data_IF_661802597363
#
_entry.id   IF_661802597363
#
_cell.length_a   1.000
_cell.length_b   1.000
_cell.length_c   1.000
_cell.angle_alpha   90.00
_cell.angle_beta   90.00
_cell.angle_gamma   90.00
#
_symmetry.space_group_name_H-M   'P 1'
#
loop_
_entity.id
_entity.type
_entity.pdbx_description
1 polymer ?
#
# COMPACT_ATOMS: atom_id res chain seq x y z
N UNK A 1 3.19 -4.19 30.25
CA UNK A 1 2.37 -5.30 29.40
C UNK A 1 1.96 -6.02 30.58
N UNK A 2 2.99 -7.11 30.92
CA UNK A 2 2.81 -8.27 31.53
C UNK A 2 2.14 -8.13 32.66
N UNK A 3 2.44 -7.12 33.78
CA UNK A 3 1.70 -6.68 34.80
C UNK A 3 0.08 -6.20 34.34
N UNK A 4 -0.11 -5.75 33.45
CA UNK A 4 -1.61 -5.59 32.82
C UNK A 4 -2.62 -6.40 32.93
N UNK A 5 -1.68 -7.39 31.88
CA UNK A 5 -2.70 -8.65 31.85
C UNK A 5 -2.87 -9.76 32.74
N UNK A 6 -1.71 -9.15 33.48
CA UNK A 6 -2.01 -10.10 35.02
C UNK A 6 -3.06 -9.76 36.24
N UNK A 7 -3.11 -7.86 35.85
CA UNK A 7 -4.00 -7.60 36.81
C UNK A 7 -5.38 -7.82 36.23
N UNK A 8 -5.79 -7.85 34.89
CA UNK A 8 -6.71 -7.96 34.41
C UNK A 8 -7.01 -9.16 34.45
N UNK A 9 -6.23 -10.22 34.14
CA UNK A 9 -6.68 -11.66 34.61
C UNK A 9 -7.27 -12.36 36.35
N UNK A 10 -6.13 -11.43 37.05
CA UNK A 10 -6.53 -11.56 38.63
C UNK A 10 -8.18 -11.20 38.95
N UNK A 11 -8.09 -10.20 38.36
CA UNK A 11 -9.59 -9.19 38.22
C UNK A 11 -10.86 -10.13 37.28
N UNK A 12 -10.09 -10.11 36.53
CA UNK A 12 -11.83 -11.10 35.90
C UNK A 12 -11.68 -12.62 36.85
N UNK A 13 -10.59 -12.95 37.14
CA UNK A 13 -11.10 -14.64 38.19
C UNK A 13 -11.68 -13.96 39.76
N UNK A 14 -11.53 -12.93 40.17
CA UNK A 14 -11.86 -12.71 41.20
C UNK A 14 -13.48 -12.40 41.16
N UNK A 15 -13.87 -11.70 40.02
CA UNK A 15 -15.45 -10.90 39.81
C UNK A 15 -15.65 -12.51 39.38
N UNK A 16 -15.53 -13.61 38.40
CA UNK A 16 -15.45 -14.74 38.21
C UNK A 16 -16.07 -15.62 39.38
N UNK A 17 -15.57 -15.25 40.45
CA UNK A 17 -15.78 -16.44 42.28
C UNK A 17 -16.75 -15.40 42.64
N UNK A 18 -17.22 -14.49 42.18
CA UNK A 18 -18.64 -13.34 43.51
C UNK A 18 -19.81 -13.78 42.48
N UNK A 19 -19.54 -14.81 41.56
CA UNK A 19 -21.33 -14.92 41.14
C UNK A 19 -21.78 -13.35 40.34
N UNK A 20 -20.75 -12.22 40.30
CA UNK A 20 -21.57 -11.08 39.64
C UNK A 20 -20.53 -10.90 38.23
N UNK A 21 -20.97 -11.87 37.41
CA UNK A 21 -20.83 -12.21 36.12
C UNK A 21 -20.66 -10.63 35.18
N UNK A 22 -21.84 -9.66 35.51
CA UNK A 22 -22.01 -9.26 34.90
C UNK A 22 -21.29 -7.62 34.80
N UNK A 23 -20.31 -7.46 35.98
CA UNK A 23 -19.59 -6.93 35.96
C UNK A 23 -18.04 -7.45 35.17
N UNK A 24 -18.18 -8.58 35.46
CA UNK A 24 -16.51 -8.90 34.48
C UNK A 24 -16.69 -8.72 33.02
N UNK A 25 -17.82 -8.89 32.39
CA UNK A 25 -18.78 -8.70 30.74
C UNK A 25 -18.27 -7.25 30.91
N UNK A 26 -19.11 -6.57 31.53
CA UNK A 26 -18.42 -4.90 31.36
C UNK A 26 -17.06 -3.94 31.17
N UNK A 27 -16.24 -5.23 32.60
CA UNK A 27 -14.67 -4.73 32.10
C UNK A 27 -14.23 -5.43 31.32
N UNK A 28 -14.80 -6.11 30.40
CA UNK A 28 -14.14 -6.88 29.22
C UNK A 28 -14.31 -6.19 28.17
N UNK A 29 -15.68 -6.09 28.31
CA UNK A 29 -15.95 -4.90 27.01
C UNK A 29 -15.76 -3.29 27.27
N UNK A 30 -15.15 -2.92 27.99
CA UNK A 30 -14.48 -1.69 27.88
C UNK A 30 -12.90 -1.55 27.77
N UNK A 31 -12.17 -2.60 28.65
CA UNK A 31 -10.68 -2.81 28.26
C UNK A 31 -10.47 -3.42 26.82
N UNK A 32 -11.11 -4.41 26.46
CA UNK A 32 -10.75 -5.02 25.02
C UNK A 32 -10.58 -3.85 23.91
N UNK A 33 -11.75 -3.22 23.64
CA UNK A 33 -11.14 -2.04 22.80
C UNK A 33 -10.15 -0.95 23.00
N UNK A 34 -9.77 -0.88 24.25
CA UNK A 34 -9.13 0.27 25.08
C UNK A 34 -7.54 -0.17 24.29
N UNK A 35 -7.41 -1.84 25.03
CA UNK A 35 -6.09 -2.07 24.70
C UNK A 35 -5.97 -2.85 23.32
N UNK A 36 -6.62 -3.22 22.87
CA UNK A 36 -7.09 -3.03 21.34
C UNK A 36 -6.78 -1.74 20.52
N UNK A 37 -7.41 -0.78 20.62
CA UNK A 37 -7.13 0.42 20.54
C UNK A 37 -5.82 1.09 20.49
N UNK A 38 -5.08 0.74 21.89
CA UNK A 38 -3.43 1.18 22.08
C UNK A 38 -2.52 0.47 21.61
N UNK A 39 -2.79 -0.60 21.01
CA UNK A 39 -2.27 -1.63 20.08
C UNK A 39 -2.37 -1.56 19.08
N UNK A 40 -3.01 -1.00 18.48
CA UNK A 40 -3.28 -0.43 17.07
C UNK A 40 -2.72 0.74 17.07
N UNK A 41 -2.61 2.03 18.06
CA UNK A 41 -2.20 3.32 18.10
C UNK A 41 -0.72 2.57 17.97
N UNK A 42 0.07 2.21 18.85
CA UNK A 42 1.37 2.50 19.06
C UNK A 42 2.32 1.36 17.81
N UNK A 43 1.30 0.28 17.16
CA UNK A 43 1.66 -0.54 16.03
C UNK A 43 1.50 0.34 14.77
N UNK A 44 1.12 1.37 14.97
CA UNK A 44 1.19 2.13 13.18
C UNK A 44 1.68 3.78 13.88
N UNK A 45 2.50 3.33 14.41
CA UNK A 45 3.25 5.11 14.46
C UNK A 45 3.63 5.63 13.49
N UNK A 46 4.94 4.42 12.75
CA UNK A 46 5.29 4.88 11.54
C UNK A 46 4.76 5.71 10.48
N UNK A 47 3.37 4.85 10.02
CA UNK A 47 2.14 5.17 9.43
C UNK A 47 1.88 6.85 9.66
N UNK A 48 1.61 6.80 10.94
CA UNK A 48 0.88 8.89 11.05
C UNK A 48 1.77 9.48 10.91
N UNK A 49 3.32 8.76 11.12
CA UNK A 49 4.58 10.00 10.86
C UNK A 49 4.37 10.62 9.53
N UNK A 50 4.47 9.22 8.42
CA UNK A 50 4.79 9.28 7.15
C UNK A 50 3.63 10.17 6.85
N UNK A 51 2.07 9.92 6.91
CA UNK A 51 0.93 10.46 6.59
C UNK A 51 0.68 12.07 6.86
N UNK A 52 1.81 12.32 7.97
CA UNK A 52 2.31 13.50 8.63
C UNK A 52 3.32 14.33 7.82
N UNK A 53 3.86 13.54 6.73
CA UNK A 53 4.94 14.39 5.96
C UNK A 53 6.07 14.31 6.81
N UNK A 54 6.61 13.80 8.14
CA UNK A 54 7.30 13.51 9.21
C UNK A 54 8.44 11.78 8.64
N UNK A 55 8.53 12.18 7.14
CA UNK A 55 9.29 10.36 6.80
C UNK A 55 10.15 9.92 7.51
N UNK A 56 11.42 11.29 7.74
CA UNK A 56 12.48 10.56 8.54
C UNK A 56 12.54 10.00 10.01
N UNK A 57 11.56 10.93 10.95
CA UNK A 57 10.75 10.50 11.95
C UNK A 57 10.04 8.64 12.00
N UNK A 58 9.49 8.71 10.70
CA UNK A 58 8.55 7.54 10.15
C UNK A 58 10.08 6.11 10.22
N UNK A 59 10.94 6.50 9.14
CA UNK A 59 11.87 5.55 8.93
C UNK A 59 12.84 5.49 10.34
N UNK A 60 13.07 6.55 11.05
CA UNK A 60 13.74 6.17 12.21
C UNK A 60 12.37 5.19 13.04
N UNK A 61 11.34 5.22 13.33
CA UNK A 61 10.54 4.29 14.06
C UNK A 61 10.66 2.70 13.55
N UNK A 62 10.44 2.91 11.89
CA UNK A 62 10.62 1.85 11.89
C UNK A 62 11.81 1.01 11.98
N UNK A 63 13.25 1.63 12.55
CA UNK A 63 14.30 1.15 13.15
C UNK A 63 14.41 0.85 14.54
N UNK A 64 13.94 1.25 15.14
CA UNK A 64 13.03 0.92 16.39
C UNK A 64 12.81 0.10 16.10
N UNK A 65 11.77 -0.63 15.64
CA UNK A 65 10.48 -1.78 15.44
C UNK A 65 11.82 -3.25 14.94
N UNK A 66 12.54 -2.62 13.93
CA UNK A 66 13.33 -3.92 13.38
C UNK A 66 14.13 -4.69 14.79
N UNK A 67 14.95 -3.48 15.03
CA UNK A 67 15.71 -3.78 15.97
C UNK A 67 15.08 -4.27 17.51
N UNK A 68 13.77 -4.29 17.82
CA UNK A 68 13.16 -5.10 18.92
C UNK A 68 12.69 -6.24 18.54
N UNK A 69 12.66 -6.41 17.13
CA UNK A 69 12.12 -7.71 16.08
C UNK A 69 12.89 -8.73 15.81
N UNK A 70 14.49 -8.04 16.44
CA UNK A 70 15.65 -9.01 15.72
C UNK A 70 15.48 -10.76 15.63
N UNK A 71 15.14 -10.94 16.71
CA UNK A 71 14.66 -12.07 17.22
C UNK A 71 13.61 -12.93 17.16
N UNK A 72 12.57 -12.15 16.18
CA UNK A 72 10.96 -12.49 16.27
C UNK A 72 10.98 -12.53 14.39
N UNK A 73 11.31 -13.73 13.84
CA UNK A 73 11.64 -13.97 11.84
C UNK A 73 10.39 -13.15 11.39
N UNK A 74 9.05 -13.69 11.93
CA UNK A 74 7.83 -13.37 11.65
C UNK A 74 7.83 -11.88 11.49
N UNK A 75 7.80 -11.06 12.20
CA UNK A 75 7.54 -9.73 12.90
C UNK A 75 8.06 -8.99 12.22
N UNK A 76 9.54 -9.30 12.30
CA UNK A 76 11.11 -8.44 11.01
C UNK A 76 10.44 -8.55 10.20
N UNK A 77 10.35 -9.66 9.05
CA UNK A 77 10.02 -9.67 7.90
C UNK A 77 8.56 -8.99 7.43
N UNK A 78 7.04 -8.73 8.09
CA UNK A 78 6.38 -7.98 8.11
C UNK A 78 6.90 -6.50 8.05
N UNK A 79 7.83 -6.29 8.96
CA UNK A 79 8.21 -4.26 9.09
C UNK A 79 9.29 -4.34 7.98
N UNK A 80 9.60 -5.26 7.26
CA UNK A 80 10.70 -5.27 6.49
C UNK A 80 9.66 -5.02 4.81
N UNK A 81 8.82 -5.41 4.95
CA UNK A 81 7.74 -5.53 3.62
C UNK A 81 7.42 -4.17 4.13
N UNK A 82 6.90 -3.64 5.15
CA UNK A 82 6.16 -2.19 5.28
C UNK A 82 7.19 -1.19 4.74
N UNK A 83 8.48 -1.33 5.13
CA UNK A 83 9.37 -0.14 5.23
C UNK A 83 9.36 -0.49 3.73
N UNK A 84 9.59 -1.38 2.50
CA UNK A 84 9.64 -1.52 1.40
C UNK A 84 8.53 -0.98 0.46
N UNK A 85 6.99 -0.64 1.19
CA UNK A 85 5.95 -0.19 0.65
C UNK A 85 6.41 1.43 1.27
N UNK A 86 7.02 1.90 2.17
CA UNK A 86 7.97 3.19 2.61
C UNK A 86 8.75 3.87 1.42
N UNK A 87 9.38 3.46 1.05
CA UNK A 87 10.41 3.59 0.17
C UNK A 87 9.61 3.75 -1.26
N UNK A 88 9.13 2.70 -1.63
CA UNK A 88 8.31 2.98 -2.81
C UNK A 88 7.41 3.70 -2.91
N UNK A 89 6.50 4.49 -1.67
CA UNK A 89 5.90 5.61 -1.38
C UNK A 89 6.62 6.59 -1.70
N UNK A 90 7.90 6.80 -1.43
CA UNK A 90 8.60 7.79 -1.97
C UNK A 90 9.49 8.08 -3.31
N UNK A 91 9.28 6.76 -4.29
CA UNK A 91 9.81 6.91 -5.37
C UNK A 91 11.28 5.65 -5.29
N UNK A 92 11.90 5.48 -3.91
CA UNK A 92 13.17 4.84 -3.86
C UNK A 92 12.59 3.49 -4.41
N UNK A 93 11.87 2.73 -5.55
CA UNK A 93 11.45 1.85 -6.27
C UNK A 93 12.96 0.59 -5.99
N UNK A 94 14.30 1.34 -6.44
CA UNK A 94 15.30 0.08 -6.20
C UNK A 94 15.49 -0.16 -4.76
N UNK A 95 15.83 0.76 -3.95
CA UNK A 95 16.02 0.37 -2.82
C UNK A 95 14.78 -0.83 -2.40
N UNK A 96 13.47 -0.47 -2.38
CA UNK A 96 12.20 -1.22 -2.27
C UNK A 96 11.97 -2.77 -2.74
N UNK A 97 12.95 -2.95 -3.86
CA UNK A 97 13.16 -3.79 -4.55
C UNK A 97 14.63 -4.84 -3.85
N UNK A 98 15.48 -4.14 -3.67
CA UNK A 98 16.62 -4.63 -3.15
C UNK A 98 15.91 -5.17 -1.54
N UNK A 99 15.06 -4.63 -1.02
CA UNK A 99 15.05 -4.85 0.45
C UNK A 99 13.88 -6.07 0.61
N UNK A 100 13.22 -6.07 -0.61
CA UNK A 100 12.38 -7.43 -0.70
C UNK A 100 12.63 -8.54 -1.04
N UNK A 101 13.73 -8.45 -1.77
CA UNK A 101 14.49 -9.53 -2.20
C UNK A 101 15.56 -10.38 -1.37
N UNK A 102 15.68 -9.31 -0.26
CA UNK A 102 16.51 -9.84 0.58
C UNK A 102 15.62 -10.14 1.65
N UNK A 103 14.50 -10.64 1.68
CA UNK A 103 13.83 -10.88 2.71
C UNK A 103 14.20 -12.44 2.95
N UNK A 104 14.56 -13.23 4.07
CA UNK A 104 15.18 -14.68 4.04
C UNK A 104 13.23 -15.30 4.34
N UNK A 105 13.57 -16.65 3.28
CA UNK A 105 12.89 -17.57 4.22
C UNK A 105 11.36 -17.79 3.92
N UNK A 106 10.24 -19.05 3.77
CA UNK A 106 8.85 -18.79 3.45
C UNK A 106 8.26 -17.90 4.31
N UNK A 107 7.35 -16.89 3.47
CA UNK A 107 6.54 -16.07 3.81
C UNK A 107 5.20 -16.35 3.88
N UNK A 108 4.00 -15.81 4.85
CA UNK A 108 3.17 -16.23 5.45
C UNK A 108 2.26 -16.01 3.97
N UNK A 109 1.31 -16.39 3.53
CA UNK A 109 0.57 -16.26 2.01
C UNK A 109 0.03 -14.79 1.93
N UNK A 110 -0.15 -13.90 2.21
CA UNK A 110 -0.38 -12.66 2.08
C UNK A 110 0.41 -12.06 2.51
N UNK A 111 1.54 -11.98 3.29
CA UNK A 111 2.83 -11.50 3.01
C UNK A 111 4.13 -11.16 2.12
N UNK A 112 3.31 -12.46 1.48
CA UNK A 112 4.12 -13.56 -0.03
C UNK A 112 3.89 -12.23 -0.95
N UNK A 113 2.27 -12.61 -0.43
CA UNK A 113 1.53 -11.32 -2.21
C UNK A 113 1.75 -10.06 -1.44
N UNK A 114 1.90 -9.44 -0.87
CA UNK A 114 2.27 -8.34 -0.71
C UNK A 114 3.69 -8.00 -1.25
N UNK A 115 4.15 -8.82 -0.69
CA UNK A 115 5.88 -8.77 -1.25
C UNK A 115 5.77 -8.37 -3.08
N UNK A 116 5.29 -9.60 -3.75
CA UNK A 116 5.04 -9.79 -4.84
C UNK A 116 3.88 -8.47 -5.72
N UNK A 117 2.97 -8.29 -5.38
CA UNK A 117 2.12 -6.96 -5.51
C UNK A 117 3.50 -5.69 -5.33
N UNK A 118 4.29 -5.32 -4.15
CA UNK A 118 5.11 -4.01 -4.62
C UNK A 118 6.46 -4.51 -5.56
N UNK A 119 7.02 -5.71 -5.46
CA UNK A 119 7.90 -5.83 -6.45
C UNK A 119 7.37 -5.68 -8.31
N UNK A 120 5.82 -6.07 -8.12
CA UNK A 120 5.35 -5.69 -9.71
C UNK A 120 4.97 -4.53 -9.96
N UNK A 121 5.02 -3.64 -8.81
CA UNK A 121 4.53 -2.16 -8.70
C UNK A 121 5.68 -1.09 -8.83
N UNK A 122 7.05 -1.54 -8.32
CA UNK A 122 7.91 -1.40 -8.10
C UNK A 122 8.99 -1.13 -10.01
N UNK A 123 8.59 -2.51 -10.51
CA UNK A 123 9.22 -3.21 -11.40
C UNK A 123 8.50 -2.63 -12.86
N UNK A 124 6.90 -1.76 -12.60
CA UNK A 124 6.41 -1.14 -13.68
C UNK A 124 6.50 0.10 -13.69
N UNK A 125 7.04 1.04 -12.14
CA UNK A 125 7.17 2.24 -12.16
C UNK A 125 8.52 2.58 -12.58
N UNK A 126 9.16 1.87 -12.65
CA UNK A 126 10.60 1.76 -13.16
C UNK A 126 10.89 1.79 -14.41
N UNK A 127 9.70 1.24 -15.01
CA UNK A 127 10.08 0.65 -16.45
C UNK A 127 10.84 -0.63 -16.68
N UNK A 128 11.23 -1.05 -15.98
CA UNK A 128 12.31 -2.48 -15.78
C UNK A 128 11.21 -3.79 -15.79
N UNK A 129 11.99 -4.97 -16.14
CA UNK A 129 11.16 -6.52 -16.54
C UNK A 129 9.37 -6.39 -16.32
N UNK A 130 8.64 -5.68 -17.15
CA UNK A 130 7.69 -5.57 -17.24
C UNK A 130 6.93 -6.70 -17.40
N UNK A 131 7.27 -7.44 -18.25
CA UNK A 131 6.49 -9.25 -18.25
C UNK A 131 6.43 -9.82 -16.66
N UNK A 132 7.64 -9.70 -15.99
CA UNK A 132 7.41 -10.10 -15.00
C UNK A 132 6.94 -9.65 -13.68
N UNK A 133 6.38 -7.93 -14.00
CA UNK A 133 5.48 -6.84 -13.07
C UNK A 133 4.10 -7.27 -13.05
N UNK A 134 3.77 -7.82 -14.46
CA UNK A 134 2.59 -8.73 -14.97
C UNK A 134 2.07 -10.11 -14.05
N UNK A 135 3.26 -10.59 -14.08
CA UNK A 135 3.10 -11.88 -13.46
C UNK A 135 2.94 -12.14 -11.99
N UNK A 136 3.88 -11.09 -11.44
CA UNK A 136 3.59 -10.52 -9.68
C UNK A 136 2.66 -10.17 -9.37
N UNK A 137 2.13 -9.41 -10.35
CA UNK A 137 0.53 -8.44 -9.39
C UNK A 137 -0.37 -9.39 -9.85
N UNK A 138 -0.27 -10.48 -11.19
CA UNK A 138 -1.62 -11.51 -10.81
C UNK A 138 -1.57 -12.59 -9.77
N UNK A 139 -0.24 -13.33 -9.28
CA UNK A 139 0.13 -14.33 -8.21
C UNK A 139 -0.36 -13.23 -6.98
N UNK A 140 -0.52 -11.77 -6.74
CA UNK A 140 -0.73 -11.18 -5.50
C UNK A 140 -1.78 -11.35 -5.64
N UNK A 141 -2.77 -10.84 -6.94
CA UNK A 141 -4.14 -10.56 -6.84
C UNK A 141 -4.84 -12.20 -6.69
N UNK A 142 -4.39 -13.18 -6.33
CA UNK A 142 -4.63 -14.56 -6.33
C UNK A 142 -5.03 -14.50 -4.53
N UNK A 143 -4.39 -13.92 -3.90
CA UNK A 143 -4.42 -14.19 -2.60
C UNK A 143 -4.43 -12.44 -2.00
N UNK A 144 -4.72 -11.98 -2.60
CA UNK A 144 -5.09 -10.46 -2.06
C UNK A 144 -5.66 -9.72 -3.46
N UNK A 145 -6.82 -10.18 -3.45
CA UNK A 145 -8.26 -9.76 -4.15
C UNK A 145 -8.32 -7.88 -4.47
N UNK A 146 -7.01 -7.29 -4.46
CA UNK A 146 -7.08 -6.06 -4.25
C UNK A 146 -7.93 -4.94 -5.20
N UNK A 147 -8.81 -4.18 -5.37
CA UNK A 147 -9.09 -3.00 -6.35
C UNK A 147 -8.03 -2.32 -7.09
N UNK A 148 -7.15 -1.57 -6.16
CA UNK A 148 -6.09 -0.95 -6.72
C UNK A 148 -4.96 -1.35 -8.11
N UNK A 149 -4.84 -2.73 -7.62
CA UNK A 149 -4.15 -3.85 -7.94
C UNK A 149 -4.04 -4.10 -9.37
N UNK A 150 -6.03 -4.33 -9.88
CA UNK A 150 -6.34 -4.56 -10.95
C UNK A 150 -5.84 -3.41 -11.79
N UNK A 151 -6.16 -2.16 -11.44
CA UNK A 151 -5.51 -1.12 -12.38
C UNK A 151 -4.30 -0.89 -12.36
N UNK A 152 -3.49 -1.31 -11.41
CA UNK A 152 -2.06 -1.43 -11.99
C UNK A 152 -1.66 -2.83 -13.37
N UNK A 153 -2.42 -3.75 -12.91
CA UNK A 153 -1.97 -4.96 -14.14
C UNK A 153 -2.96 -4.50 -15.11
N UNK A 154 -3.84 -3.18 -15.32
CA UNK A 154 -4.71 -2.89 -16.28
C UNK A 154 -3.55 -2.04 -17.40
N UNK A 155 -2.74 -1.63 -16.21
CA UNK A 155 -1.52 -0.33 -16.92
C UNK A 155 -0.55 -1.44 -17.59
N UNK A 156 -0.09 -1.63 -16.76
CA UNK A 156 1.08 -2.53 -17.16
C UNK A 156 0.79 -3.71 -18.87
N UNK A 157 -0.50 -4.06 -18.13
CA UNK A 157 -1.25 -5.06 -19.85
C UNK A 157 -1.00 -4.14 -20.81
N UNK A 158 -1.63 -3.18 -20.87
CA UNK A 158 -1.52 -2.53 -21.24
C UNK A 158 -0.36 -1.77 -22.53
N UNK A 159 0.76 -1.21 -21.95
CA UNK A 159 1.68 -0.94 -22.24
C UNK A 159 2.89 -2.02 -22.94
N UNK A 160 2.49 -3.46 -22.28
CA UNK A 160 2.87 -4.84 -22.96
C UNK A 160 2.07 -5.10 -24.46
N UNK A 161 0.52 -4.73 -24.55
CA UNK A 161 0.19 -4.52 -25.97
C UNK A 161 -0.64 -5.75 -25.86
N UNK A 162 -0.77 -6.18 -24.46
CA UNK A 162 -2.12 -7.18 -23.62
C UNK A 162 -3.59 -6.57 -23.64
N UNK A 163 -3.77 -6.37 -24.47
CA UNK A 163 -5.64 -5.27 -25.22
C UNK A 163 -6.01 -6.16 -24.43
N UNK A 164 -6.73 -7.18 -24.44
CA UNK A 164 -7.70 -7.74 -24.09
C UNK A 164 -7.62 -8.06 -22.07
N UNK A 165 -6.58 -8.59 -21.72
CA UNK A 165 -6.09 -8.28 -20.55
C UNK A 165 -6.14 -7.44 -19.51
N UNK A 166 -5.70 -6.35 -20.46
CA UNK A 166 -5.71 -4.88 -19.74
C UNK A 166 -7.34 -4.54 -19.84
N UNK A 167 -7.90 -4.36 -20.76
CA UNK A 167 -9.48 -4.28 -20.98
C UNK A 167 -10.02 -5.00 -19.78
N UNK A 168 -10.20 -6.33 -19.26
CA UNK A 168 -10.63 -7.44 -18.18
C UNK A 168 -10.14 -6.81 -16.58
N UNK A 169 -8.81 -6.68 -16.72
CA UNK A 169 -8.47 -5.81 -15.72
C UNK A 169 -9.11 -4.78 -15.57
N UNK A 170 -9.13 -3.68 -16.22
CA UNK A 170 -9.79 -2.54 -15.65
C UNK A 170 -10.89 -2.50 -15.81
N UNK A 171 -11.66 -3.49 -16.08
CA UNK A 171 -13.61 -3.56 -16.21
C UNK A 171 -13.89 -4.16 -14.68
N UNK A 172 -12.61 -5.01 -13.90
CA UNK A 172 -12.33 -5.63 -12.66
C UNK A 172 -12.20 -4.48 -11.64
N UNK A 173 -11.27 -3.86 -12.26
CA UNK A 173 -11.21 -2.52 -11.52
C UNK A 173 -12.19 -1.50 -11.36
N UNK A 174 -13.09 -0.98 -12.04
CA UNK A 174 -14.09 -0.55 -12.15
C UNK A 174 -15.40 -0.78 -11.27
N UNK A 175 -15.58 -2.39 -11.57
CA UNK A 175 -16.27 -3.28 -10.85
C UNK A 175 -15.80 -2.73 -9.22
N UNK A 176 -14.85 -3.82 -8.81
CA UNK A 176 -14.87 -3.63 -7.44
C UNK A 176 -14.70 -2.13 -6.58
N UNK A 177 -14.42 -0.72 -7.57
CA UNK A 177 -13.94 0.60 -7.13
C UNK A 177 -15.52 0.83 -6.43
N UNK A 178 -16.41 0.58 -7.65
CA UNK A 178 -17.98 1.08 -7.22
C UNK A 178 -18.60 0.02 -6.00
N UNK A 179 -18.01 -1.06 -5.60
CA UNK A 179 -18.96 -1.69 -4.48
C UNK A 179 -18.30 -1.42 -3.06
N UNK A 180 -17.64 -0.35 -3.19
CA UNK A 180 -16.59 0.25 -2.36
C UNK A 180 -16.26 -1.10 -1.17
N UNK A 181 -15.92 -2.67 -1.78
CA UNK A 181 -15.52 -3.49 -1.15
C UNK A 181 -13.86 -3.14 -0.60
N UNK A 182 -13.85 -3.04 0.56
CA UNK A 182 -13.16 -2.35 1.36
C UNK A 182 -11.41 -3.15 1.23
N UNK A 183 -10.96 -1.85 0.72
CA UNK A 183 -9.21 -1.73 0.56
C UNK A 183 -9.17 -2.55 1.91
N UNK A 184 -8.39 -3.62 1.56
CA UNK A 184 -7.51 -4.66 2.95
C UNK A 184 -6.36 -4.98 1.66
N UNK A 185 -4.85 -4.09 1.68
CA UNK A 185 -3.98 -4.73 2.27
C UNK A 185 -3.55 -5.00 3.27
N UNK A 186 -3.30 -5.35 3.76
CA UNK A 186 -2.50 -5.36 4.94
C UNK A 186 -1.52 -4.29 4.81
N UNK A 187 -1.89 -3.14 5.40
CA UNK A 187 -1.14 -1.98 5.45
C UNK A 187 0.22 -1.57 4.43
N UNK A 188 -0.04 -1.17 3.44
CA UNK A 188 0.57 -1.25 2.75
C UNK A 188 0.63 0.58 2.48
N UNK A 189 0.94 1.79 3.32
CA UNK A 189 0.64 3.27 3.18
C UNK A 189 -0.03 3.83 2.75
N UNK A 190 -0.54 3.54 1.09
CA UNK A 190 -1.39 4.10 -0.60
C UNK A 190 -2.49 4.57 0.55
N UNK A 191 -3.30 3.52 1.25
CA UNK A 191 -4.22 3.41 2.10
C UNK A 191 -5.10 4.07 3.05
N UNK A 192 -4.22 4.45 3.64
CA UNK A 192 -4.66 5.62 4.56
C UNK A 192 -4.92 6.95 4.73
N UNK A 193 -4.21 7.49 3.62
CA UNK A 193 -4.63 9.06 2.29
C UNK A 193 -5.22 8.80 1.70
N UNK A 194 -6.27 9.25 1.68
CA UNK A 194 -7.27 9.75 0.99
C UNK A 194 -6.44 10.24 -0.54
N UNK A 195 -5.79 11.42 0.05
CA UNK A 195 -5.26 11.97 -0.91
C UNK A 195 -4.21 11.77 -2.12
N UNK A 196 -3.39 10.62 -1.24
CA UNK A 196 -2.23 9.61 -1.69
C UNK A 196 -2.58 8.96 -2.63
N UNK A 197 -3.58 8.19 -2.82
CA UNK A 197 -4.26 7.18 -2.96
C UNK A 197 -5.11 7.85 -4.78
N UNK A 198 -5.87 8.98 -4.28
CA UNK A 198 -6.36 9.74 -5.43
C UNK A 198 -5.67 10.20 -6.39
N UNK A 199 -4.29 10.50 -6.03
CA UNK A 199 -3.20 11.40 -6.38
C UNK A 199 -2.39 10.09 -7.40
N UNK A 200 -2.29 8.60 -6.67
CA UNK A 200 -1.46 7.30 -7.55
C UNK A 200 -2.77 6.65 -8.24
N UNK A 201 -3.96 6.98 -7.78
CA UNK A 201 -5.17 6.51 -9.21
C UNK A 201 -5.46 7.07 -10.24
N UNK A 202 -5.13 8.62 -10.03
CA UNK A 202 -4.97 9.69 -11.71
C UNK A 202 -3.88 9.38 -12.13
N UNK A 203 -2.70 9.36 -11.76
CA UNK A 203 -1.81 9.31 -12.26
C UNK A 203 -1.29 7.51 -13.26
N UNK A 204 -1.82 6.74 -12.48
CA UNK A 204 -1.80 5.05 -13.04
C UNK A 204 -3.11 5.35 -14.01
N UNK A 205 -4.32 5.92 -14.07
CA UNK A 205 -5.13 5.82 -15.29
C UNK A 205 -4.41 7.20 -16.34
N UNK A 206 -3.73 8.11 -15.88
CA UNK A 206 -3.16 8.93 -17.07
C UNK A 206 -2.35 7.90 -17.90
N UNK A 207 -1.22 7.04 -17.62
CA UNK A 207 -0.49 5.94 -17.43
C UNK A 207 -1.00 4.64 -18.58
N UNK A 208 -2.09 4.07 -17.86
CA UNK A 208 -3.16 3.37 -18.90
C UNK A 208 -3.54 4.06 -19.94
N UNK A 209 -4.26 4.92 -20.11
CA UNK A 209 -4.55 5.72 -20.98
C UNK A 209 -3.74 6.32 -22.28
N UNK A 210 -2.11 6.85 -21.70
CA UNK A 210 -0.88 6.99 -22.49
C UNK A 210 -0.65 5.78 -23.68
N UNK A 211 -0.45 4.58 -22.61
CA UNK A 211 -0.17 3.17 -23.41
C UNK A 211 -1.20 3.08 -24.51
N UNK A 212 -2.49 3.64 -24.32
CA UNK A 212 -3.87 2.98 -24.98
C UNK A 212 -3.61 4.16 -26.31
N UNK A 213 -2.56 5.33 -26.48
CA UNK A 213 -2.28 6.25 -27.23
C UNK A 213 -3.80 7.42 -27.21
N UNK A 214 -4.41 7.44 -25.97
CA UNK A 214 -5.64 7.88 -25.63
C UNK A 214 -4.94 9.58 -24.66
N UNK A 215 -4.30 10.11 -25.62
CA UNK A 215 -3.23 11.13 -24.95
C UNK A 215 -4.13 12.40 -24.46
N UNK A 216 -5.44 12.90 -24.78
CA UNK A 216 -6.12 13.47 -24.51
C UNK A 216 -6.60 13.22 -22.95
N UNK A 217 -7.18 12.68 -23.16
CA UNK A 217 -7.62 11.08 -21.45
C UNK A 217 -6.80 10.99 -20.92
N UNK A 218 -5.58 10.66 -21.26
CA UNK A 218 -4.30 10.80 -20.06
C UNK A 218 -3.72 12.05 -19.86
N UNK A 219 -3.38 12.93 -20.45
CA UNK A 219 -3.56 14.51 -20.06
C UNK A 219 -4.10 14.60 -18.80
N UNK A 220 -5.34 14.75 -19.07
CA UNK A 220 -7.09 14.78 -18.03
C UNK A 220 -6.64 14.57 -16.63
N UNK A 221 -6.03 12.71 -16.24
CA UNK A 221 -5.77 12.26 -15.50
C UNK A 221 -4.64 12.76 -14.44
N UNK A 222 -3.71 13.25 -15.70
CA UNK A 222 -2.07 13.47 -15.24
C UNK A 222 -2.33 14.99 -14.56
N UNK A 223 -3.06 15.80 -15.31
CA UNK A 223 -3.54 17.06 -14.76
C UNK A 223 -4.59 17.26 -13.44
N UNK A 224 -5.29 16.25 -13.12
CA UNK A 224 -5.69 16.09 -11.88
C UNK A 224 -4.86 15.17 -10.86
N UNK A 225 -4.38 14.30 -11.17
CA UNK A 225 -2.95 14.07 -10.43
C UNK A 225 -2.28 15.01 -10.10
N UNK A 226 -1.72 16.13 -10.94
CA UNK A 226 -0.68 17.59 -10.32
C UNK A 226 -1.26 18.55 -9.68
N UNK A 227 -2.73 18.71 -10.40
CA UNK A 227 -2.98 19.91 -9.36
C UNK A 227 -3.62 19.36 -7.34
N UNK A 228 -3.62 18.36 -7.42
CA UNK A 228 -3.34 17.66 -5.68
C UNK A 228 -2.46 18.66 -4.96
N UNK A 229 -3.27 19.09 -3.87
CA UNK A 229 -2.13 19.94 -3.38
C UNK A 229 -0.83 19.27 -2.34
N UNK A 230 -0.31 18.09 -2.49
CA UNK A 230 0.33 17.11 -1.87
C UNK A 230 1.47 17.27 -2.71
N UNK A 231 2.58 17.84 -1.86
CA UNK A 231 3.90 17.20 -2.76
C UNK A 231 4.25 15.97 -2.52
N UNK A 232 3.24 14.81 -2.73
CA UNK A 232 3.66 13.78 -3.10
C UNK A 232 4.38 13.11 -4.25
N UNK A 233 4.73 11.72 -4.74
CA UNK A 233 5.54 11.33 -5.76
C UNK A 233 4.26 11.28 -6.97
N UNK A 234 3.21 11.02 -6.82
CA UNK A 234 2.57 10.72 -8.04
C UNK A 234 2.61 12.28 -8.83
N UNK A 235 2.15 12.94 -8.01
CA UNK A 235 1.61 14.88 -7.84
C UNK A 235 3.34 14.78 -9.23
N UNK A 236 4.08 14.74 -8.33
CA UNK A 236 5.25 14.99 -9.01
C UNK A 236 5.71 14.43 -10.85
N UNK A 237 5.72 13.06 -10.82
CA UNK A 237 5.53 12.03 -11.73
C UNK A 237 4.18 12.68 -12.84
N UNK A 238 3.27 12.75 -12.35
CA UNK A 238 2.52 13.48 -13.35
C UNK A 238 2.63 14.83 -14.20
N UNK A 239 3.37 15.39 -13.14
CA UNK A 239 3.91 16.90 -13.79
C UNK A 239 4.80 16.91 -15.25
N UNK A 240 6.07 15.85 -14.28
CA UNK A 240 6.96 15.46 -15.55
C UNK A 240 6.15 14.76 -16.58
N UNK A 241 5.20 14.02 -16.75
CA UNK A 241 4.60 13.22 -17.75
C UNK A 241 3.77 14.44 -18.60
N UNK A 242 2.95 15.31 -18.21
CA UNK A 242 2.76 16.59 -18.89
C UNK A 242 3.60 17.40 -19.49
N UNK A 243 4.93 17.54 -19.37
CA UNK A 243 5.91 18.23 -19.62
C UNK A 243 6.16 17.38 -20.91
N UNK A 244 6.61 16.36 -21.03
CA UNK A 244 6.65 15.13 -21.89
C UNK A 244 5.99 15.29 -23.21
N UNK A 245 4.42 15.38 -22.41
CA UNK A 245 3.29 15.50 -23.42
C UNK A 245 3.33 16.85 -24.50
N UNK A 246 3.48 18.04 -23.84
CA UNK A 246 3.56 19.00 -24.17
C UNK A 246 4.62 19.16 -25.32
N UNK A 247 5.65 18.64 -24.72
CA UNK A 247 6.65 18.76 -25.60
C UNK A 247 6.93 18.09 -26.83
N UNK A 248 6.15 16.75 -27.28
CA UNK A 248 5.55 16.02 -28.32
C UNK A 248 5.06 16.44 -29.51
N UNK A 249 3.84 17.43 -28.88
CA UNK A 249 2.58 17.92 -29.53
C UNK A 249 3.38 19.25 -30.23
N UNK A 250 4.44 19.66 -29.44
CA UNK A 250 5.23 20.98 -30.28
C UNK A 250 6.13 20.70 -31.45
N UNK A 251 6.54 19.50 -30.89
CA UNK A 251 7.72 18.71 -32.29
C UNK A 251 6.93 18.66 -33.34
N UNK A 252 5.58 18.01 -33.74
CA UNK A 252 4.65 17.43 -34.65
C UNK A 252 3.73 18.46 -34.84
N UNK A 253 4.31 19.76 -35.20
CA UNK A 253 4.12 21.31 -35.89
C UNK A 253 4.94 22.05 -36.35
N UNK A 254 6.14 21.27 -36.21
CA UNK A 254 7.51 21.67 -37.12
C UNK A 254 7.81 20.74 -38.46
#
# INVERSE_FOLDING_TARGET
>A
MSLFYVSLFVTTMWLAATDNMIYAWIIIALLFPVSFAFIIFNSLKFNRLFLAGKTEEAFQELDKQENKFLNKPKALNQIRVTRASLLSNIGEFAASNALLESIPGKLDPNLEAMRQGLLGFNYYMSGSRMSEASDLIRQSLRSLNQWGSYLILAAVERELGNEEASRQALDTYLDKRKQNVSFVLGKTLILYNKKLLNELEEYLLGRYYLAGYEEETAYTHFAAAAALPSNGPYARLSKEMLEQLSLSTTSAIR
#
